data_IF_665325077920
#
_entry.id   IF_665325077920
#
_cell.length_a   1.000
_cell.length_b   1.000
_cell.length_c   1.000
_cell.angle_alpha   90.00
_cell.angle_beta   90.00
_cell.angle_gamma   90.00
#
_symmetry.space_group_name_H-M   'P 1'
#
loop_
_entity.id
_entity.type
_entity.pdbx_description
1 polymer ?
#
# COMPACT_ATOMS: atom_id res chain seq x y z
N UNK A 1 36.69 -20.70 24.71
CA UNK A 1 35.19 -19.97 24.55
C UNK A 1 35.23 -18.66 24.62
N UNK A 2 34.59 -17.71 23.75
CA UNK A 2 33.74 -18.37 22.92
C UNK A 2 33.63 -17.88 21.05
N UNK A 3 33.09 -18.53 20.59
CA UNK A 3 33.29 -18.55 18.76
C UNK A 3 32.20 -17.48 18.85
N UNK A 4 31.62 -16.24 18.14
CA UNK A 4 30.22 -15.55 18.28
C UNK A 4 30.11 -15.88 16.94
N UNK A 5 29.22 -17.35 16.57
CA UNK A 5 28.29 -17.49 15.90
C UNK A 5 27.54 -16.38 15.32
N UNK A 6 27.83 -15.99 13.83
CA UNK A 6 27.48 -15.18 12.96
C UNK A 6 26.79 -16.05 12.33
N UNK A 7 25.18 -16.08 13.24
CA UNK A 7 24.03 -16.63 12.25
C UNK A 7 23.89 -16.20 10.94
N UNK A 8 24.06 -16.70 9.81
CA UNK A 8 23.56 -16.00 8.78
C UNK A 8 21.76 -16.21 8.60
N UNK A 9 20.95 -15.45 8.93
CA UNK A 9 19.69 -15.39 8.86
C UNK A 9 19.38 -14.83 7.90
N UNK A 10 19.73 -15.55 6.50
CA UNK A 10 19.22 -14.59 5.13
C UNK A 10 18.01 -15.70 5.26
N UNK A 11 16.86 -15.15 5.07
CA UNK A 11 15.64 -15.69 5.08
C UNK A 11 14.58 -14.20 5.36
N UNK A 12 14.30 -13.63 4.33
CA UNK A 12 13.47 -12.62 3.85
C UNK A 12 13.14 -11.88 4.24
N UNK A 13 13.73 -10.51 4.17
CA UNK A 13 13.67 -9.38 4.09
C UNK A 13 12.44 -8.36 3.93
N UNK A 14 11.13 -9.10 4.76
CA UNK A 14 9.73 -8.60 4.35
C UNK A 14 9.88 -7.42 4.69
N UNK A 15 10.26 -6.50 3.81
CA UNK A 15 10.12 -4.85 4.35
C UNK A 15 8.88 -4.40 4.15
N UNK A 16 8.69 -4.18 5.73
CA UNK A 16 7.62 -3.24 5.80
C UNK A 16 8.12 -1.92 6.14
N UNK A 17 7.12 -0.82 5.21
CA UNK A 17 7.20 0.57 5.51
C UNK A 17 5.75 1.24 5.25
N UNK A 18 5.96 1.91 6.19
CA UNK A 18 4.78 2.85 6.85
C UNK A 18 5.19 4.10 6.34
N UNK A 19 4.21 4.96 5.44
CA UNK A 19 4.63 6.11 5.76
C UNK A 19 3.27 6.88 5.35
N UNK A 20 3.26 8.26 6.03
CA UNK A 20 2.35 9.15 6.09
C UNK A 20 2.52 10.27 4.89
N UNK A 21 1.35 9.95 3.83
CA UNK A 21 1.23 10.64 2.10
C UNK A 21 0.74 11.68 2.65
N UNK A 22 1.01 13.15 2.15
CA UNK A 22 0.32 14.20 1.64
C UNK A 22 -0.44 13.84 0.26
N UNK A 23 -1.82 14.22 0.49
CA UNK A 23 -2.89 13.97 -0.81
C UNK A 23 -2.75 15.34 -1.71
N UNK A 24 -2.87 16.74 -0.79
CA UNK A 24 -2.51 17.81 -2.11
C UNK A 24 -1.69 17.57 -3.07
N UNK A 25 -0.50 17.38 -2.62
CA UNK A 25 0.62 17.83 -3.68
C UNK A 25 0.56 17.04 -4.86
N UNK A 26 -0.06 15.72 -4.40
CA UNK A 26 -0.27 14.60 -5.94
C UNK A 26 -1.09 15.72 -6.58
N UNK A 27 -1.85 16.34 -6.65
CA UNK A 27 -2.68 16.93 -7.23
C UNK A 27 -4.34 16.61 -7.02
N UNK A 28 -4.49 15.46 -5.98
CA UNK A 28 -5.73 14.93 -5.80
C UNK A 28 -6.46 16.88 -5.09
N UNK A 29 -8.17 16.10 -6.01
CA UNK A 29 -8.93 16.83 -5.06
C UNK A 29 -9.42 16.55 -3.56
N UNK A 30 -8.96 17.09 -2.57
CA UNK A 30 -8.73 16.98 -1.28
C UNK A 30 -8.47 18.18 -0.72
N UNK A 31 -9.11 18.48 0.74
CA UNK A 31 -8.99 19.54 1.37
C UNK A 31 -7.17 19.87 1.99
N UNK A 32 -6.87 21.20 2.04
CA UNK A 32 -5.57 21.37 2.19
C UNK A 32 -5.18 20.37 3.75
N UNK A 33 -4.15 20.05 3.70
CA UNK A 33 -3.47 18.94 4.97
C UNK A 33 -4.19 17.25 4.80
N UNK A 34 -4.87 16.94 3.80
CA UNK A 34 -5.24 15.65 3.86
C UNK A 34 -4.18 14.48 4.17
N UNK A 35 -4.32 13.79 4.93
CA UNK A 35 -3.15 12.68 4.66
C UNK A 35 -3.80 11.36 4.48
N UNK A 36 -2.92 10.80 4.19
CA UNK A 36 -3.84 8.85 3.87
C UNK A 36 -2.12 7.98 4.33
N UNK A 37 -2.26 7.25 5.35
CA UNK A 37 -1.03 6.45 5.98
C UNK A 37 -0.78 5.48 4.43
N UNK A 38 0.39 5.05 3.94
CA UNK A 38 0.60 3.66 3.08
C UNK A 38 1.10 3.07 3.87
N UNK A 39 0.98 1.83 4.15
CA UNK A 39 2.17 0.53 4.42
C UNK A 39 2.35 -0.31 3.45
N UNK A 40 3.85 -0.32 2.85
CA UNK A 40 4.14 -1.68 1.98
C UNK A 40 4.71 -2.56 2.42
N UNK A 41 4.23 -3.89 2.08
CA UNK A 41 4.64 -4.73 2.66
C UNK A 41 4.99 -5.67 1.46
N UNK A 42 6.66 -6.06 1.59
CA UNK A 42 7.06 -7.52 0.69
C UNK A 42 8.42 -6.82 -0.14
N UNK A 43 8.40 -7.23 -1.53
CA UNK A 43 9.54 -6.66 -2.99
C UNK A 43 9.12 -6.36 -3.56
N UNK A 44 9.69 -5.41 -4.00
CA UNK A 44 9.30 -5.26 -5.93
C UNK A 44 8.29 -6.20 -6.79
N UNK A 45 8.85 -7.84 -6.67
CA UNK A 45 8.29 -8.11 -7.53
C UNK A 45 7.07 -9.44 -7.13
N UNK A 46 6.38 -9.11 -5.87
CA UNK A 46 5.34 -9.11 -4.82
C UNK A 46 5.33 -8.24 -3.55
N UNK A 47 4.22 -7.75 -3.51
CA UNK A 47 4.12 -6.60 -2.56
C UNK A 47 2.68 -6.73 -2.06
N UNK A 48 2.43 -6.44 -0.97
CA UNK A 48 0.69 -5.58 -0.59
C UNK A 48 1.12 -4.28 -0.04
N UNK A 49 0.71 -3.42 -0.56
CA UNK A 49 0.05 -2.15 -0.28
C UNK A 49 -1.33 -1.78 0.79
N UNK A 50 -1.17 -1.60 2.19
CA UNK A 50 -2.33 -1.15 2.67
C UNK A 50 -2.35 0.79 2.41
N UNK A 51 -3.81 0.92 2.34
CA UNK A 51 -3.63 2.55 2.24
C UNK A 51 -4.67 2.59 3.50
N UNK A 52 -4.47 3.72 4.24
CA UNK A 52 -5.56 3.82 5.75
C UNK A 52 -5.83 5.35 5.14
N UNK A 53 -6.96 5.78 4.91
CA UNK A 53 -7.28 7.52 5.13
C UNK A 53 -9.34 7.38 5.57
N UNK A 54 -9.21 8.27 7.11
CA UNK A 54 -10.42 8.79 7.25
C UNK A 54 -11.09 6.96 8.01
N UNK A 55 -10.23 6.36 8.71
CA UNK A 55 -10.99 5.17 9.22
C UNK A 55 -11.23 4.16 8.06
N UNK A 56 -11.16 4.19 7.03
CA UNK A 56 -11.32 3.60 5.77
C UNK A 56 -9.79 2.56 5.34
N UNK A 57 -9.34 1.69 5.23
CA UNK A 57 -8.47 0.59 4.71
C UNK A 57 -8.61 0.48 3.29
N UNK A 58 -7.46 0.61 2.71
CA UNK A 58 -7.76 -0.74 1.24
C UNK A 58 -6.05 -1.41 0.90
N UNK A 59 -6.69 -2.35 0.46
CA UNK A 59 -5.54 -3.65 0.46
C UNK A 59 -5.42 -3.73 -0.62
N UNK A 60 -4.03 -3.41 -1.70
CA UNK A 60 -3.43 -3.77 -2.82
C UNK A 60 -2.78 -4.88 -2.84
N UNK A 61 -2.78 -6.12 -3.80
CA UNK A 61 -1.72 -6.87 -3.86
C UNK A 61 -1.16 -6.80 -4.94
N UNK A 62 0.17 -6.69 -5.49
CA UNK A 62 0.52 -6.46 -6.79
C UNK A 62 2.17 -6.90 -7.18
N UNK A 63 2.57 -6.87 -8.22
CA UNK A 63 4.06 -7.27 -8.76
C UNK A 63 4.01 -6.09 -9.59
N UNK A 64 5.61 -6.26 -9.66
CA UNK A 64 5.94 -5.02 -10.25
C UNK A 64 5.67 -3.32 -10.49
N UNK A 65 4.31 -3.02 -11.94
CA UNK A 65 4.22 -2.04 -11.71
C UNK A 65 2.93 -2.03 -11.77
N UNK A 66 1.86 -3.24 -11.72
CA UNK A 66 1.16 -3.65 -11.20
C UNK A 66 0.68 -3.97 -9.81
N UNK A 67 -0.96 -3.58 -9.98
CA UNK A 67 -2.04 -3.88 -8.43
C UNK A 67 -2.93 -3.84 -8.49
N UNK A 68 -3.41 -4.67 -8.15
CA UNK A 68 -4.76 -5.27 -7.49
C UNK A 68 -5.62 -4.91 -6.02
N UNK A 69 -6.92 -4.05 -6.22
CA UNK A 69 -7.43 -3.59 -4.70
C UNK A 69 -8.32 -4.97 -4.77
N UNK A 70 -7.56 -5.87 -3.90
CA UNK A 70 -8.22 -6.73 -3.29
C UNK A 70 -9.22 -6.77 -2.49
N UNK A 71 -8.72 -5.62 -1.41
CA UNK A 71 -9.96 -5.61 -0.19
C UNK A 71 -10.21 -3.87 0.09
N UNK A 72 -10.96 -3.93 0.94
CA UNK A 72 -11.60 -2.44 1.04
C UNK A 72 -12.49 -3.24 2.53
N UNK A 73 -11.78 -1.91 3.79
CA UNK A 73 -12.60 -1.70 4.75
C UNK A 73 -12.62 -0.30 5.57
N UNK A 74 -14.11 -0.44 6.40
CA UNK A 74 -14.59 0.90 6.27
C UNK A 74 -14.63 1.13 7.79
N UNK A 75 -15.36 2.19 8.37
CA UNK A 75 -15.29 2.32 9.74
C UNK A 75 -16.57 0.91 10.51
N UNK A 76 -17.26 0.37 9.49
CA UNK A 76 -18.33 -0.53 9.93
C UNK A 76 -17.83 -1.77 9.68
N UNK A 77 -16.68 -1.86 9.12
CA UNK A 77 -15.87 -3.52 9.12
C UNK A 77 -15.63 -3.65 7.58
N UNK A 78 -15.68 -5.37 7.33
CA UNK A 78 -15.30 -5.00 6.17
C UNK A 78 -16.24 -4.82 5.25
N UNK A 79 -16.12 -3.90 4.25
CA UNK A 79 -16.11 -3.24 3.09
C UNK A 79 -16.68 -4.47 1.84
N UNK A 80 -17.82 -4.19 0.74
CA UNK A 80 -18.30 -5.39 -0.37
C UNK A 80 -16.74 -4.81 -0.84
N UNK A 81 -16.62 -6.07 -1.71
CA UNK A 81 -15.45 -6.23 -2.68
C UNK A 81 -15.30 -4.83 -3.49
N UNK A 82 -14.09 -4.07 -3.65
CA UNK A 82 -14.62 -2.98 -4.07
C UNK A 82 -14.64 -3.20 -5.61
N UNK A 83 -15.58 -2.33 -6.09
CA UNK A 83 -16.04 -2.44 -7.34
C UNK A 83 -15.33 -1.78 -8.48
N UNK A 84 -15.00 -0.44 -7.50
CA UNK A 84 -13.83 0.60 -8.10
C UNK A 84 -12.66 1.08 -7.70
N UNK A 85 -11.76 1.12 -8.62
CA UNK A 85 -10.20 1.91 -7.48
C UNK A 85 -10.52 3.29 -7.45
N UNK A 86 -10.60 3.90 -6.06
CA UNK A 86 -10.52 5.23 -6.07
C UNK A 86 -9.59 6.55 -7.11
N UNK A 87 -9.93 6.99 -7.55
CA UNK A 87 -9.10 7.53 -8.62
C UNK A 87 -7.50 8.13 -7.86
N UNK A 88 -7.81 8.45 -6.64
CA UNK A 88 -6.55 9.20 -5.93
C UNK A 88 -5.72 7.55 -5.02
N UNK A 89 -6.30 6.48 -4.90
CA UNK A 89 -5.42 5.57 -4.66
C UNK A 89 -4.36 5.32 -6.22
N UNK A 90 -4.79 5.67 -7.07
CA UNK A 90 -3.99 5.32 -8.36
C UNK A 90 -2.68 6.06 -8.37
N UNK A 91 -3.12 7.37 -7.90
CA UNK A 91 -2.13 8.78 -7.90
C UNK A 91 -0.92 8.20 -6.82
N UNK A 92 -1.18 7.94 -5.39
CA UNK A 92 -0.20 7.70 -4.75
C UNK A 92 -0.13 6.53 -4.99
N UNK A 93 -0.27 5.41 -6.07
CA UNK A 93 0.63 4.35 -5.58
C UNK A 93 1.92 4.65 -6.80
N UNK A 94 1.35 5.24 -7.91
CA UNK A 94 2.03 6.05 -9.32
C UNK A 94 3.30 6.52 -8.16
N UNK A 95 2.97 7.93 -7.57
CA UNK A 95 3.88 8.68 -6.68
C UNK A 95 4.79 8.02 -5.76
N UNK A 96 4.20 6.72 -5.41
CA UNK A 96 5.46 6.73 -4.25
C UNK A 96 5.74 5.25 -4.48
N UNK A 97 4.69 3.80 -4.74
CA UNK A 97 5.18 2.71 -5.29
C UNK A 97 6.14 2.37 -6.65
N UNK A 98 5.55 3.67 -7.72
CA UNK A 98 6.08 3.32 -9.11
C UNK A 98 5.14 2.47 -9.87
N UNK A 99 3.46 1.92 -9.49
CA UNK A 99 2.57 1.08 -9.62
C UNK A 99 1.89 2.09 -10.61
N UNK A 100 1.77 1.95 -12.25
CA UNK A 100 1.19 2.59 -13.23
C UNK A 100 0.06 2.05 -13.60
N UNK A 101 -0.34 0.81 -12.75
CA UNK A 101 -1.70 0.00 -13.32
C UNK A 101 -2.32 -0.42 -11.80
N UNK A 102 -3.40 0.29 -11.66
CA UNK A 102 -4.40 -0.22 -10.47
C UNK A 102 -6.15 -0.67 -10.93
N UNK A 103 -5.79 -1.80 -10.58
CA UNK A 103 -7.35 -2.37 -11.16
C UNK A 103 -8.23 -3.46 -10.10
N UNK A 104 -8.99 -3.54 -9.72
CA UNK A 104 -10.21 -4.13 -8.93
C UNK A 104 -9.69 -5.40 -9.11
N UNK A 105 -9.58 -6.31 -8.45
CA UNK A 105 -9.44 -7.71 -8.38
C UNK A 105 -10.79 -8.10 -9.36
N UNK A 106 -10.77 -8.70 -10.09
CA UNK A 106 -12.04 -9.56 -10.70
C UNK A 106 -12.79 -10.51 -10.24
#
# INVERSE_FOLDING_TARGET
>A
MAVRERDPDTTDERLEITNTVHLKPLGIDVPSGATCELTFRGTRGNFIVSIERNGNRWTLEGSEAQAELTGAFTEDGIADKPTRVPDWIARVMDAKIDVSEVSVQR
#
